data_IF_013882138254
#
_entry.id   IF_013882138254
#
_cell.length_a   1.000
_cell.length_b   1.000
_cell.length_c   1.000
_cell.angle_alpha   90.00
_cell.angle_beta   90.00
_cell.angle_gamma   90.00
#
_symmetry.space_group_name_H-M   'P 1'
#
loop_
_entity.id
_entity.type
_entity.pdbx_description
1 polymer ?
#
# COMPACT_ATOMS: atom_id res chain seq x y z
N UNK A 1 2.35 28.49 49.76
CA UNK A 1 3.57 27.90 48.92
C UNK A 1 2.79 26.71 48.09
N UNK A 2 1.76 26.53 47.92
CA UNK A 2 1.44 25.47 46.91
C UNK A 2 0.93 25.24 45.38
N UNK A 3 1.50 26.63 44.67
CA UNK A 3 0.84 27.17 43.49
C UNK A 3 1.78 27.10 42.43
N UNK A 4 3.15 26.88 42.63
CA UNK A 4 4.37 26.74 41.03
C UNK A 4 4.92 25.74 41.04
N UNK A 5 3.91 24.75 40.37
CA UNK A 5 4.52 23.29 39.65
C UNK A 5 3.53 22.93 38.63
N UNK A 6 2.55 23.74 38.30
CA UNK A 6 1.83 23.41 36.81
C UNK A 6 1.83 24.05 35.35
N UNK A 7 2.97 25.05 35.63
CA UNK A 7 3.70 25.48 34.44
C UNK A 7 5.15 24.57 33.62
N UNK A 8 5.22 23.45 34.08
CA UNK A 8 6.09 23.13 32.90
C UNK A 8 5.03 22.61 31.58
N UNK A 9 5.45 23.26 30.54
CA UNK A 9 4.47 23.46 29.24
C UNK A 9 5.37 21.49 29.20
N UNK A 10 4.85 20.61 29.19
CA UNK A 10 4.81 19.22 28.46
C UNK A 10 4.97 19.62 27.23
N UNK A 11 6.01 20.56 26.31
CA UNK A 11 6.25 20.65 24.88
C UNK A 11 6.60 19.43 23.91
N UNK A 12 6.79 18.10 24.58
CA UNK A 12 7.29 17.13 23.96
C UNK A 12 5.76 15.94 23.86
N UNK A 13 4.74 16.22 24.30
CA UNK A 13 3.42 15.43 24.65
C UNK A 13 2.29 15.83 23.63
N UNK A 14 2.48 16.99 24.38
CA UNK A 14 0.97 18.02 23.36
C UNK A 14 1.68 18.76 21.82
N UNK A 15 2.78 19.15 21.60
CA UNK A 15 3.52 19.87 20.28
C UNK A 15 3.27 18.74 19.03
N UNK A 16 3.31 17.20 19.29
CA UNK A 16 3.50 16.11 18.46
C UNK A 16 1.84 15.67 18.18
N UNK A 17 0.92 16.28 19.12
CA UNK A 17 -0.21 15.98 18.67
C UNK A 17 -1.33 17.25 17.54
N UNK A 18 -0.62 18.52 17.86
CA UNK A 18 -1.00 19.70 17.23
C UNK A 18 -0.18 19.78 15.73
N UNK A 19 1.39 19.46 15.81
CA UNK A 19 1.71 19.79 14.59
C UNK A 19 1.67 18.48 13.71
N UNK A 20 1.48 17.48 13.68
CA UNK A 20 1.76 16.17 13.17
C UNK A 20 3.15 16.21 12.43
N UNK A 21 4.19 17.19 12.74
CA UNK A 21 5.24 17.43 12.09
C UNK A 21 6.57 16.87 12.72
N UNK A 22 6.30 16.62 13.85
CA UNK A 22 7.27 16.00 14.57
C UNK A 22 7.58 14.72 14.58
N UNK A 23 6.69 14.29 13.91
CA UNK A 23 6.26 12.34 14.19
C UNK A 23 5.63 12.08 12.86
N UNK A 24 5.57 12.71 11.43
CA UNK A 24 5.61 12.33 10.70
C UNK A 24 7.09 11.49 10.44
N UNK A 25 7.19 10.19 11.23
CA UNK A 25 8.37 9.04 10.70
C UNK A 25 8.41 9.10 9.07
N UNK A 26 9.53 9.18 8.90
CA UNK A 26 9.94 9.04 7.10
C UNK A 26 8.79 7.81 7.06
N UNK A 27 8.82 7.09 7.93
CA UNK A 27 7.46 5.53 7.51
C UNK A 27 6.51 6.21 7.08
N UNK A 28 5.48 7.25 7.87
CA UNK A 28 4.31 7.13 7.68
C UNK A 28 3.85 7.76 6.24
N UNK A 29 4.74 8.98 5.53
CA UNK A 29 5.14 9.42 4.18
C UNK A 29 4.88 8.46 3.48
N UNK A 30 6.01 7.40 3.76
CA UNK A 30 6.58 6.49 2.69
C UNK A 30 5.04 5.69 2.99
N UNK A 31 4.63 5.08 3.61
CA UNK A 31 3.34 4.35 3.82
C UNK A 31 2.09 4.98 3.03
N UNK A 32 1.65 6.12 3.22
CA UNK A 32 0.81 6.87 2.48
C UNK A 32 0.72 6.76 0.98
N UNK A 33 2.52 6.80 0.22
CA UNK A 33 2.67 7.15 -0.97
C UNK A 33 2.32 5.75 -1.16
N UNK A 34 2.71 4.56 -0.89
CA UNK A 34 2.56 3.34 -0.84
C UNK A 34 1.04 2.98 -1.22
N UNK A 35 0.36 2.86 -0.04
CA UNK A 35 -0.67 2.63 -0.37
C UNK A 35 -1.79 3.67 -1.24
N UNK A 36 -1.61 4.36 -1.29
CA UNK A 36 -2.13 5.49 -2.65
C UNK A 36 -2.09 4.30 -3.78
N UNK A 37 -0.24 4.15 -3.96
CA UNK A 37 -0.16 3.82 -5.58
C UNK A 37 -0.39 2.75 -5.93
N UNK A 38 -0.78 1.73 -4.55
CA UNK A 38 -1.07 0.41 -4.70
C UNK A 38 -2.59 -0.01 -5.25
N UNK A 39 -3.35 1.24 -4.31
CA UNK A 39 -4.64 1.27 -4.57
C UNK A 39 -5.00 1.73 -6.14
N UNK A 40 -4.44 2.25 -6.24
CA UNK A 40 -4.68 2.88 -8.49
C UNK A 40 -4.10 2.08 -9.03
N UNK A 41 -2.89 1.55 -8.66
CA UNK A 41 -2.59 0.49 -9.64
C UNK A 41 -3.54 -1.14 -9.30
N UNK A 42 -3.81 -1.61 -8.30
CA UNK A 42 -4.53 -2.46 -7.84
C UNK A 42 -6.02 -2.40 -8.67
N UNK A 43 -6.59 -0.93 -8.59
CA UNK A 43 -7.75 -0.82 -9.63
C UNK A 43 -7.63 -1.09 -10.90
N UNK A 44 -6.82 -0.83 -11.81
CA UNK A 44 -6.66 -0.97 -12.95
C UNK A 44 -6.15 -2.27 -13.46
N UNK A 45 -5.73 -3.20 -12.58
CA UNK A 45 -5.52 -4.47 -12.98
C UNK A 45 -6.80 -5.34 -12.66
N UNK A 46 -7.57 -5.02 -11.53
CA UNK A 46 -8.78 -5.27 -11.66
C UNK A 46 -10.13 -4.98 -12.52
N UNK A 47 -9.69 -3.71 -13.32
CA UNK A 47 -10.59 -3.69 -14.41
C UNK A 47 -10.25 -4.50 -15.46
N UNK A 48 -8.86 -4.49 -15.74
CA UNK A 48 -8.18 -5.15 -16.75
C UNK A 48 -8.59 -7.03 -16.98
N UNK A 49 -8.55 -7.34 -15.63
CA UNK A 49 -9.09 -8.60 -15.71
C UNK A 49 -10.76 -8.97 -15.71
N UNK A 50 -11.25 -7.40 -15.18
CA UNK A 50 -12.76 -7.98 -15.73
C UNK A 50 -12.82 -8.45 -17.39
N UNK A 51 -11.89 -7.28 -17.85
CA UNK A 51 -12.10 -6.84 -19.41
C UNK A 51 -11.55 -8.83 -20.23
N UNK A 52 -11.02 -9.26 -19.66
CA UNK A 52 -10.18 -10.32 -20.07
C UNK A 52 -11.15 -11.37 -19.94
N UNK A 53 -11.58 -11.44 -18.52
CA UNK A 53 -12.87 -12.31 -18.25
C UNK A 53 -13.71 -12.61 -19.49
N UNK A 54 -14.04 -11.56 -19.45
CA UNK A 54 -15.54 -10.97 -21.01
C UNK A 54 -14.54 -11.62 -22.41
N UNK A 55 -13.76 -11.39 -22.48
CA UNK A 55 -12.92 -11.29 -24.04
C UNK A 55 -13.03 -13.08 -23.62
N UNK A 56 -12.35 -14.07 -22.87
CA UNK A 56 -12.17 -14.76 -22.80
C UNK A 56 -13.79 -15.88 -22.58
N UNK A 57 -14.83 -15.30 -22.05
CA UNK A 57 -16.32 -15.77 -21.95
C UNK A 57 -16.95 -15.52 -23.21
N UNK A 58 -16.65 -14.78 -24.13
CA UNK A 58 -17.08 -14.05 -25.57
C UNK A 58 -16.28 -15.05 -26.58
N UNK A 59 -15.11 -15.39 -25.95
CA UNK A 59 -14.49 -16.21 -27.57
C UNK A 59 -15.25 -17.07 -28.25
N UNK A 60 -16.25 -17.50 -28.19
CA UNK A 60 -17.23 -18.65 -28.65
C UNK A 60 -16.52 -19.86 -28.75
N UNK A 61 -15.06 -20.07 -29.13
CA UNK A 61 -14.43 -21.23 -29.58
C UNK A 61 -13.15 -20.78 -31.10
N UNK A 62 -13.12 -19.70 -30.85
CA UNK A 62 -12.13 -18.96 -31.89
C UNK A 62 -10.89 -18.98 -30.86
N UNK A 63 -9.41 -19.61 -31.53
CA UNK A 63 -8.71 -20.00 -30.66
C UNK A 63 -7.76 -18.52 -30.73
N UNK A 64 -8.12 -17.70 -31.13
CA UNK A 64 -6.98 -16.10 -31.11
C UNK A 64 -7.56 -15.44 -30.19
N UNK A 65 -8.79 -15.34 -29.76
CA UNK A 65 -9.93 -14.45 -28.89
C UNK A 65 -9.01 -15.22 -27.47
N UNK A 66 -9.72 -16.97 -27.53
CA UNK A 66 -8.84 -17.50 -26.17
C UNK A 66 -7.34 -17.14 -25.94
N UNK A 67 -6.37 -17.13 -26.95
CA UNK A 67 -5.26 -17.57 -26.86
C UNK A 67 -5.07 -15.74 -26.50
N UNK A 68 -5.55 -14.42 -26.59
CA UNK A 68 -5.43 -12.85 -26.67
C UNK A 68 -5.73 -12.91 -25.15
N UNK A 69 -6.88 -13.64 -24.78
CA UNK A 69 -7.19 -13.40 -23.83
C UNK A 69 -6.47 -14.73 -22.11
N UNK A 70 -6.04 -15.53 -22.76
CA UNK A 70 -4.96 -15.96 -21.85
C UNK A 70 -3.41 -15.36 -21.77
N UNK A 71 -3.05 -14.32 -22.55
CA UNK A 71 -2.19 -13.32 -22.61
C UNK A 71 -2.51 -11.93 -21.37
N UNK A 72 -3.47 -11.58 -21.80
CA UNK A 72 -3.90 -10.66 -20.90
C UNK A 72 -4.47 -11.23 -19.37
N UNK A 73 -5.04 -12.34 -18.86
CA UNK A 73 -4.85 -13.04 -17.70
C UNK A 73 -3.56 -13.40 -16.71
N UNK A 74 -2.51 -13.54 -17.77
CA UNK A 74 -1.15 -14.18 -17.09
C UNK A 74 -0.53 -12.60 -17.23
N UNK A 75 -0.56 -11.82 -17.76
CA UNK A 75 -0.35 -10.44 -17.31
C UNK A 75 -0.87 -9.49 -16.40
N UNK A 76 -2.17 -9.92 -16.03
CA UNK A 76 -2.94 -9.37 -14.73
C UNK A 76 -2.81 -10.03 -13.43
N UNK A 77 -2.36 -11.94 -13.96
CA UNK A 77 -2.20 -12.37 -12.61
C UNK A 77 -0.97 -12.02 -11.99
N UNK A 78 0.58 -11.31 -13.17
CA UNK A 78 1.26 -11.25 -12.66
C UNK A 78 1.09 -9.76 -11.95
N UNK A 79 0.72 -8.91 -12.12
CA UNK A 79 -0.09 -7.38 -11.74
C UNK A 79 -0.42 -7.34 -10.48
N UNK A 80 -0.95 -8.75 -10.35
CA UNK A 80 -1.73 -8.59 -9.05
C UNK A 80 -0.97 -9.34 -8.14
N UNK A 81 -0.02 -10.47 -8.50
CA UNK A 81 1.46 -11.24 -7.54
C UNK A 81 2.22 -9.98 -7.13
N UNK A 82 2.41 -9.12 -8.00
CA UNK A 82 4.04 -7.27 -7.74
C UNK A 82 2.80 -6.88 -6.44
N UNK A 83 1.25 -6.50 -6.60
CA UNK A 83 0.85 -5.88 -5.71
C UNK A 83 1.00 -6.26 -4.16
N UNK A 84 0.70 -7.39 -4.21
CA UNK A 84 0.32 -8.26 -2.95
C UNK A 84 1.69 -8.31 -2.46
N UNK A 85 2.90 -8.61 -3.48
CA UNK A 85 4.46 -8.76 -2.91
C UNK A 85 4.55 -7.55 -2.64
N UNK A 86 4.99 -6.45 -3.29
CA UNK A 86 5.24 -5.24 -2.93
C UNK A 86 4.70 -4.76 -1.25
N UNK A 87 3.29 -5.00 -1.00
CA UNK A 87 2.83 -4.71 0.14
C UNK A 87 3.45 -5.39 1.21
N UNK A 88 3.71 -6.92 1.05
CA UNK A 88 4.13 -7.74 1.89
C UNK A 88 5.86 -7.43 2.22
N UNK A 89 6.70 -7.01 1.49
CA UNK A 89 7.58 -6.36 1.42
C UNK A 89 8.08 -5.15 1.97
N UNK A 90 6.98 -4.21 2.11
CA UNK A 90 6.67 -3.24 2.63
C UNK A 90 6.91 -3.22 4.33
N UNK A 91 5.93 -4.10 4.31
CA UNK A 91 5.73 -4.72 5.95
C UNK A 91 6.63 -5.17 6.55
N UNK A 92 7.31 -6.14 6.22
CA UNK A 92 8.37 -6.43 6.04
C UNK A 92 9.51 -6.21 6.66
N UNK A 93 10.33 -5.44 6.13
CA UNK A 93 10.90 -4.03 6.41
C UNK A 93 10.94 -3.52 7.00
N UNK A 94 9.85 -2.20 7.74
CA UNK A 94 9.49 -1.93 8.63
C UNK A 94 9.52 -2.52 9.65
N UNK A 95 8.81 -3.93 9.88
CA UNK A 95 9.11 -4.63 11.05
C UNK A 95 10.44 -4.94 11.32
N UNK A 96 11.79 -5.28 10.44
CA UNK A 96 12.88 -5.26 10.38
C UNK A 96 13.73 -4.01 10.58
N UNK A 97 13.49 -2.89 10.31
CA UNK A 97 13.83 -1.39 11.35
C UNK A 97 13.26 -1.59 12.62
N UNK A 98 11.78 -2.06 13.06
CA UNK A 98 11.36 -1.87 13.99
C UNK A 98 11.91 -2.77 15.39
N UNK A 99 11.87 -4.10 14.50
CA UNK A 99 13.07 -4.84 15.59
C UNK A 99 14.59 -4.71 16.36
N UNK A 100 15.07 -4.16 14.58
CA UNK A 100 16.87 -3.74 14.95
C UNK A 100 16.92 -2.49 16.05
N UNK A 101 15.54 -1.79 16.40
CA UNK A 101 15.74 -0.32 16.98
C UNK A 101 15.35 -0.57 18.07
N UNK A 102 14.43 -1.26 18.08
CA UNK A 102 13.76 -1.48 19.98
C UNK A 102 14.49 -2.76 20.69
N UNK A 103 15.37 -3.36 20.08
CA UNK A 103 16.39 -4.41 20.44
C UNK A 103 17.68 -4.03 21.41
#
# INVERSE_FOLDING_TARGET
>A
MKLAYSLGFDTNGTLQSYTQLGNEDPASIVFTIINTSLIFLGTITLILIIVAGFLWLTAAGEEEKIKKAKDIMKGATLGLVIVLGSYGLAQYLFTAIRIATTG
#
